data_IF_323445931792
#
_entry.id   IF_323445931792
#
_cell.length_a   1.000
_cell.length_b   1.000
_cell.length_c   1.000
_cell.angle_alpha   90.00
_cell.angle_beta   90.00
_cell.angle_gamma   90.00
#
_symmetry.space_group_name_H-M   'P 1'
#
loop_
_entity.id
_entity.type
_entity.pdbx_description
1 polymer ?
#
# COMPACT_ATOMS: atom_id res chain seq x y z
N UNK A 1 34.24 -24.09 14.60
CA UNK A 1 33.72 -23.12 13.91
C UNK A 1 32.56 -22.92 13.05
N UNK A 2 32.13 -21.92 13.16
CA UNK A 2 31.00 -21.50 12.48
C UNK A 2 29.09 -22.01 12.42
N UNK A 3 28.59 -21.68 13.19
CA UNK A 3 26.88 -21.41 13.44
C UNK A 3 26.38 -21.01 12.15
N UNK A 4 25.11 -21.18 11.76
CA UNK A 4 24.01 -20.81 10.90
C UNK A 4 23.31 -21.19 10.63
N UNK A 5 22.16 -21.34 11.64
CA UNK A 5 20.72 -20.90 11.70
C UNK A 5 20.05 -20.59 10.36
N UNK A 6 19.08 -21.52 9.84
CA UNK A 6 18.16 -21.11 9.12
C UNK A 6 16.95 -21.33 10.01
N UNK A 7 16.82 -20.57 10.33
CA UNK A 7 15.19 -19.25 10.75
C UNK A 7 14.19 -19.65 9.19
N UNK A 8 14.03 -20.71 8.91
CA UNK A 8 13.02 -20.85 8.14
C UNK A 8 11.65 -20.31 8.57
N UNK A 9 11.18 -18.90 8.03
CA UNK A 9 9.72 -18.10 7.53
C UNK A 9 8.82 -19.41 8.26
N UNK A 10 8.75 -19.63 9.12
CA UNK A 10 7.23 -19.91 10.08
C UNK A 10 6.19 -18.94 10.19
N UNK A 11 5.46 -18.30 9.30
CA UNK A 11 3.86 -18.20 8.84
C UNK A 11 3.52 -18.29 7.38
N UNK A 12 2.93 -19.74 6.72
CA UNK A 12 3.08 -19.92 5.59
C UNK A 12 1.19 -18.76 5.67
N UNK A 13 1.59 -17.71 5.27
CA UNK A 13 0.44 -16.67 4.80
C UNK A 13 1.27 -16.55 2.88
N UNK A 14 0.55 -17.32 1.87
CA UNK A 14 0.77 -17.21 0.54
C UNK A 14 0.31 -15.94 0.19
N UNK A 15 0.83 -15.02 0.06
CA UNK A 15 0.47 -13.29 -0.03
C UNK A 15 -0.38 -13.11 0.34
N UNK A 16 -0.39 -11.87 1.60
CA UNK A 16 -1.77 -11.52 1.91
C UNK A 16 -2.49 -10.12 1.17
N UNK A 17 -2.14 -10.38 -0.43
CA UNK A 17 -2.76 -9.24 -1.18
C UNK A 17 -3.66 -9.90 -2.15
N UNK A 18 -4.00 -10.94 -2.22
CA UNK A 18 -4.59 -11.45 -3.26
C UNK A 18 -6.35 -10.84 -3.32
N UNK A 19 -6.49 -10.32 -2.15
CA UNK A 19 -7.83 -9.81 -1.81
C UNK A 19 -8.26 -8.53 -1.69
N UNK A 20 -8.45 -7.65 -2.62
CA UNK A 20 -8.28 -6.13 -2.91
C UNK A 20 -9.71 -5.63 -2.56
N UNK A 21 -9.99 -4.55 -1.95
CA UNK A 21 -10.64 -3.02 -2.21
C UNK A 21 -11.15 -2.67 -3.05
N UNK A 22 -12.23 -2.55 -3.74
CA UNK A 22 -13.25 -1.92 -4.59
C UNK A 22 -14.39 -0.85 -4.44
N UNK A 23 -13.78 0.11 -5.11
CA UNK A 23 -14.65 1.87 -5.14
C UNK A 23 -14.92 2.60 -5.79
N UNK A 24 -16.09 3.06 -6.16
CA UNK A 24 -16.13 4.11 -7.35
C UNK A 24 -16.32 5.49 -6.65
N UNK A 25 -16.39 5.75 -5.36
CA UNK A 25 -16.16 6.89 -4.45
C UNK A 25 -14.86 7.31 -3.64
N UNK A 26 -14.96 7.94 -3.83
CA UNK A 26 -12.87 8.21 -2.95
C UNK A 26 -12.73 7.82 -2.05
N UNK A 27 -12.01 6.82 -1.34
CA UNK A 27 -11.61 6.89 -0.39
C UNK A 27 -10.69 6.64 0.12
N UNK A 28 -10.28 7.14 1.59
CA UNK A 28 -9.73 7.65 2.61
C UNK A 28 -8.53 6.80 3.74
N UNK A 29 -7.34 6.70 3.19
CA UNK A 29 -6.75 5.40 4.39
C UNK A 29 -6.24 6.29 5.84
N UNK A 30 -6.45 6.36 6.45
CA UNK A 30 -5.67 7.04 7.76
C UNK A 30 -4.77 6.43 8.56
N UNK A 31 -3.73 6.66 9.08
CA UNK A 31 -2.70 5.95 10.14
C UNK A 31 -2.20 7.00 10.67
N UNK A 32 -2.23 6.77 12.34
CA UNK A 32 -1.35 7.32 13.20
C UNK A 32 0.09 6.87 13.08
N UNK A 33 1.04 7.80 12.43
CA UNK A 33 2.65 7.21 12.59
C UNK A 33 3.46 8.28 13.07
N UNK A 34 4.37 8.06 13.35
CA UNK A 34 5.24 8.86 13.77
C UNK A 34 5.75 10.23 13.13
N UNK A 35 6.36 11.35 13.68
CA UNK A 35 6.82 11.93 12.81
C UNK A 35 8.47 10.87 12.20
N UNK A 36 8.56 11.39 10.90
CA UNK A 36 9.86 10.77 9.82
C UNK A 36 9.85 10.65 8.60
N UNK A 37 11.15 9.94 8.05
CA UNK A 37 10.76 9.78 6.69
C UNK A 37 10.55 8.30 6.19
N UNK A 38 10.13 7.99 5.68
CA UNK A 38 9.00 6.59 5.05
C UNK A 38 9.06 5.91 3.97
N UNK A 39 9.39 5.03 3.60
CA UNK A 39 8.36 4.27 2.02
C UNK A 39 7.64 3.70 2.73
N UNK A 40 6.65 3.87 1.34
CA UNK A 40 5.34 3.18 1.16
C UNK A 40 4.93 2.71 0.31
N UNK A 41 4.94 1.60 0.28
CA UNK A 41 4.89 0.24 -0.84
C UNK A 41 3.06 0.45 -0.86
N UNK A 42 2.76 0.83 -2.12
CA UNK A 42 0.86 0.36 -2.43
C UNK A 42 0.83 -0.93 -2.93
N UNK A 43 0.07 -2.06 -2.59
CA UNK A 43 -0.55 -3.00 -3.72
C UNK A 43 -1.43 -3.07 -4.13
N UNK A 44 -1.23 -3.71 -5.26
CA UNK A 44 -2.67 -3.17 -6.07
C UNK A 44 -2.91 -5.16 -6.79
N UNK A 45 -4.33 -5.43 -6.93
CA UNK A 45 -4.48 -6.63 -7.51
C UNK A 45 -5.64 -6.56 -8.13
N UNK A 46 -6.07 -6.85 -9.60
CA UNK A 46 -7.53 -6.75 -10.31
C UNK A 46 -7.96 -8.40 -10.50
N UNK A 47 -9.06 -8.52 -10.01
CA UNK A 47 -9.32 -9.76 -10.54
C UNK A 47 -10.70 -9.98 -11.23
N UNK A 48 -11.19 -8.85 -11.36
CA UNK A 48 -12.02 -8.30 -12.30
C UNK A 48 -12.45 -8.71 -13.46
N UNK A 49 -13.34 -9.79 -13.97
CA UNK A 49 -14.26 -9.62 -14.91
C UNK A 49 -15.29 -9.16 -15.25
N UNK A 50 -15.46 -8.62 -15.88
CA UNK A 50 -17.05 -8.18 -16.03
C UNK A 50 -18.10 -9.48 -16.78
N UNK A 51 -19.39 -9.43 -17.04
CA UNK A 51 -20.75 -10.57 -16.48
C UNK A 51 -20.57 -11.43 -18.06
N UNK A 52 -19.41 -10.18 -18.72
CA UNK A 52 -19.36 -11.24 -20.39
C UNK A 52 -17.70 -11.47 -20.42
N UNK A 53 -17.26 -12.04 -18.83
CA UNK A 53 -15.54 -12.44 -18.98
C UNK A 53 -14.58 -11.32 -19.57
N UNK A 54 -15.05 -10.26 -19.85
CA UNK A 54 -13.88 -9.02 -20.27
C UNK A 54 -13.35 -8.42 -19.00
N UNK A 55 -11.93 -8.80 -19.17
CA UNK A 55 -11.35 -8.24 -18.21
C UNK A 55 -11.16 -6.33 -18.41
N UNK A 56 -11.56 -5.56 -17.95
CA UNK A 56 -11.42 -4.01 -17.87
C UNK A 56 -10.13 -3.59 -17.32
N UNK A 57 -9.19 -3.19 -17.86
CA UNK A 57 -8.06 -2.54 -16.68
C UNK A 57 -8.65 -1.43 -15.65
N UNK A 58 -7.86 -1.28 -14.62
CA UNK A 58 -8.61 -0.18 -13.61
C UNK A 58 -7.56 1.13 -13.78
N UNK A 59 -7.63 2.03 -13.30
CA UNK A 59 -7.12 3.00 -12.88
C UNK A 59 -6.70 3.93 -11.88
N UNK A 60 -6.15 3.64 -11.48
CA UNK A 60 -5.72 3.95 -9.83
C UNK A 60 -5.14 5.65 -9.72
N UNK A 61 -5.56 6.50 -8.50
CA UNK A 61 -4.57 7.88 -8.35
C UNK A 61 -4.62 8.16 -7.27
N UNK A 62 -3.25 8.59 -6.23
CA UNK A 62 -3.57 8.69 -4.75
C UNK A 62 -2.61 9.62 -4.70
N UNK A 63 -3.38 10.49 -3.46
CA UNK A 63 -2.95 11.72 -2.85
C UNK A 63 -2.64 10.98 -1.42
N UNK A 64 -1.59 11.36 -0.87
CA UNK A 64 -0.59 10.97 0.64
C UNK A 64 0.00 12.54 0.93
N UNK A 65 -0.84 12.67 1.77
CA UNK A 65 -0.47 14.14 3.30
C UNK A 65 -0.82 15.36 1.84
N UNK A 66 -1.73 15.48 0.86
CA UNK A 66 -1.88 16.14 0.36
C UNK A 66 -1.09 16.38 -1.38
N UNK A 67 -0.30 15.15 -1.01
CA UNK A 67 0.86 15.54 -2.04
C UNK A 67 0.59 14.32 -3.28
N UNK A 68 0.63 14.44 -4.21
CA UNK A 68 -0.39 13.31 -5.44
C UNK A 68 1.29 12.38 -5.83
N UNK A 69 1.32 11.59 -5.37
CA UNK A 69 2.01 10.51 -5.45
C UNK A 69 1.97 9.31 -6.51
N UNK A 70 0.48 8.89 -7.14
CA UNK A 70 0.20 8.13 -8.46
C UNK A 70 -0.88 8.89 -8.82
N UNK A 71 -0.40 8.99 -10.21
CA UNK A 71 -1.16 9.35 -11.32
C UNK A 71 -1.53 8.65 -12.43
N UNK A 72 -2.79 8.29 -12.61
CA UNK A 72 -3.89 7.41 -13.56
C UNK A 72 -2.91 6.29 -13.95
N UNK A 73 -2.49 5.34 -12.59
CA UNK A 73 -1.48 3.74 -12.58
C UNK A 73 -2.85 3.25 -13.24
N UNK A 74 -2.28 2.45 -14.32
CA UNK A 74 -3.01 1.38 -14.86
C UNK A 74 -2.26 -0.10 -13.73
N UNK A 75 -3.80 -1.00 -13.59
CA UNK A 75 -3.91 -1.98 -13.03
C UNK A 75 -4.17 -2.91 -14.31
N UNK A 76 -2.96 -3.81 -14.07
CA UNK A 76 -3.40 -5.17 -15.24
C UNK A 76 -4.50 -6.27 -15.08
N UNK A 77 -5.14 -6.37 -15.90
CA UNK A 77 -6.09 -7.50 -15.64
C UNK A 77 -5.42 -9.19 -15.51
N UNK A 78 -5.85 -10.38 -15.01
CA UNK A 78 -5.18 -11.13 -14.38
C UNK A 78 -4.50 -11.67 -13.37
N UNK A 79 -4.68 -11.68 -12.26
CA UNK A 79 -4.54 -11.93 -11.19
C UNK A 79 -2.83 -11.17 -10.97
N UNK A 80 -1.92 -10.47 -11.81
CA UNK A 80 -0.93 -10.05 -10.93
C UNK A 80 -0.91 -8.92 -9.97
N UNK A 81 -0.56 -9.45 -9.15
CA UNK A 81 -0.17 -8.18 -8.37
C UNK A 81 0.80 -7.13 -8.30
N UNK A 82 0.98 -5.81 -8.49
CA UNK A 82 1.95 -4.57 -8.85
C UNK A 82 1.63 -4.03 -7.80
N UNK A 83 2.91 -3.65 -7.57
CA UNK A 83 3.85 -2.72 -6.17
C UNK A 83 3.86 -1.20 -6.89
N UNK A 84 3.74 -0.46 -5.83
CA UNK A 84 4.35 1.01 -6.45
C UNK A 84 4.73 1.74 -4.83
N UNK A 85 5.45 2.16 -5.10
CA UNK A 85 6.60 2.64 -3.98
C UNK A 85 6.76 4.35 -3.87
N UNK A 86 6.90 4.91 -2.70
CA UNK A 86 6.89 6.43 -2.59
C UNK A 86 7.17 7.00 -1.21
N UNK A 87 8.43 7.80 -1.31
CA UNK A 87 9.05 8.08 -0.15
C UNK A 87 7.89 9.43 0.37
N UNK A 88 7.77 9.54 1.68
CA UNK A 88 6.77 10.43 2.21
C UNK A 88 7.82 10.73 3.93
N UNK A 89 7.64 12.37 4.28
CA UNK A 89 8.20 12.59 5.32
C UNK A 89 6.79 13.01 6.00
N UNK A 90 6.45 12.24 7.36
CA UNK A 90 5.39 12.64 8.26
C UNK A 90 6.09 13.77 9.03
N UNK A 91 5.08 14.86 9.30
CA UNK A 91 5.58 16.14 10.23
C UNK A 91 4.30 16.46 11.24
N UNK A 92 3.09 15.26 11.11
CA UNK A 92 2.21 16.11 12.33
C UNK A 92 1.10 14.51 12.41
N UNK A 93 2.20 13.55 12.51
CA UNK A 93 1.76 12.13 13.65
C UNK A 93 1.05 11.29 12.67
N UNK A 94 0.77 11.50 11.47
CA UNK A 94 -0.18 10.81 10.26
C UNK A 94 0.27 10.75 9.32
N UNK A 95 -0.16 9.54 8.63
CA UNK A 95 -0.12 9.63 7.12
C UNK A 95 -1.81 9.31 6.57
N UNK A 96 -1.98 10.00 5.84
CA UNK A 96 -3.86 10.01 5.07
C UNK A 96 -3.11 10.14 3.60
N UNK A 97 -4.05 8.85 2.92
CA UNK A 97 -3.52 8.08 1.81
C UNK A 97 -5.00 8.22 1.62
N UNK A 98 -5.15 9.08 0.02
CA UNK A 98 -6.75 9.37 -1.16
C UNK A 98 -6.79 8.38 -1.66
N UNK A 99 -7.31 7.65 -2.31
CA UNK A 99 -7.32 7.01 -3.79
C UNK A 99 -8.83 7.43 -4.15
N UNK A 100 -8.81 7.64 -5.53
CA UNK A 100 -10.01 8.31 -6.18
C UNK A 100 -10.06 7.98 -7.53
N UNK A 101 -11.18 7.86 -8.29
CA UNK A 101 -11.05 7.58 -9.95
C UNK A 101 -11.08 9.44 -10.56
N UNK A 102 -10.60 9.13 -12.06
CA UNK A 102 -10.52 10.20 -12.20
C UNK A 102 -12.29 10.41 -12.94
N UNK A 103 -12.91 11.78 -12.81
CA UNK A 103 -14.10 12.12 -13.08
C UNK A 103 -14.84 11.41 -14.56
N UNK A 104 -13.31 11.94 -15.84
CA UNK A 104 -13.93 11.22 -16.96
C UNK A 104 -13.15 10.52 -17.69
N UNK A 105 -12.57 9.45 -16.73
CA UNK A 105 -12.13 8.15 -17.06
C UNK A 105 -12.81 7.67 -17.45
N UNK A 106 -13.23 6.84 -18.69
CA UNK A 106 -13.50 5.34 -18.86
C UNK A 106 -14.01 4.59 -17.80
N UNK A 107 -12.90 4.24 -16.51
CA UNK A 107 -12.25 3.06 -15.72
C UNK A 107 -13.17 4.05 -14.33
N UNK A 108 -14.38 3.66 -14.08
CA UNK A 108 -15.09 4.16 -12.78
C UNK A 108 -14.91 3.68 -11.51
N UNK A 109 -14.38 2.84 -11.61
CA UNK A 109 -13.49 2.13 -10.14
C UNK A 109 -11.74 2.55 -9.96
N UNK A 110 -11.70 2.19 -8.49
CA UNK A 110 -10.45 1.99 -8.38
C UNK A 110 -9.73 0.79 -7.32
N UNK A 111 -9.05 0.05 -7.56
CA UNK A 111 -8.47 -1.07 -6.61
C UNK A 111 -7.74 -1.32 -5.41
N UNK A 112 -7.83 -1.49 -4.20
CA UNK A 112 -6.51 -1.54 -3.84
C UNK A 112 -6.43 -2.75 -2.80
N UNK A 113 -5.27 -3.15 -2.81
CA UNK A 113 -5.10 -4.36 -1.82
C UNK A 113 -4.39 -4.52 -0.40
N UNK A 114 -3.44 -3.45 -0.34
CA UNK A 114 -2.84 -3.27 0.83
C UNK A 114 -1.82 -1.90 0.74
N UNK A 115 -0.86 -1.80 2.21
CA UNK A 115 -0.18 -0.85 1.62
C UNK A 115 1.01 -1.31 2.54
N UNK A 116 2.47 -1.36 2.58
CA UNK A 116 3.33 -1.61 3.97
C UNK A 116 4.23 -0.20 4.43
N UNK A 117 4.14 0.33 4.98
CA UNK A 117 5.27 1.56 5.60
C UNK A 117 6.53 1.00 6.41
N UNK A 118 7.61 1.40 5.94
CA UNK A 118 8.99 0.99 6.00
C UNK A 118 9.65 2.41 6.61
N UNK A 119 10.53 2.78 7.49
CA UNK A 119 11.39 3.74 8.05
C UNK A 119 12.44 3.92 7.13
N UNK A 120 12.56 4.79 6.46
CA UNK A 120 13.84 5.05 5.35
C UNK A 120 15.30 5.57 5.96
N UNK A 121 14.98 5.88 6.85
CA UNK A 121 15.91 6.29 8.37
C UNK A 121 16.03 4.97 9.22
N UNK A 122 16.93 4.55 9.35
CA UNK A 122 17.39 3.63 10.75
C UNK A 122 17.86 4.47 11.95
N UNK A 123 16.40 5.53 12.09
CA UNK A 123 16.52 6.40 13.36
C UNK A 123 16.31 4.93 14.30
N UNK A 124 16.55 5.87 15.98
CA UNK A 124 17.19 4.93 17.11
C UNK A 124 16.09 3.87 17.01
N UNK A 125 16.45 3.11 17.59
CA UNK A 125 15.95 1.37 18.03
C UNK A 125 15.26 2.24 19.57
N UNK A 126 13.41 2.04 19.28
CA UNK A 126 12.83 2.30 20.13
C UNK A 126 13.18 0.89 20.96
N UNK A 127 14.30 1.11 22.16
CA UNK A 127 14.70 0.57 23.59
C UNK A 127 13.12 1.33 24.22
N UNK A 128 12.30 0.37 24.69
CA UNK A 128 11.60 0.31 25.23
C UNK A 128 12.44 0.71 27.11
N UNK A 129 11.45 1.92 27.74
CA UNK A 129 12.43 2.15 29.12
C UNK A 129 12.69 0.61 29.78
N UNK A 130 13.62 0.44 30.30
CA UNK A 130 13.64 -0.44 31.31
C UNK A 130 13.00 -0.44 32.13
N UNK A 131 11.88 -1.22 32.82
CA UNK A 131 11.85 -0.84 34.04
C UNK A 131 12.38 -1.05 35.12
N UNK A 132 12.42 0.72 35.77
CA UNK A 132 12.93 0.55 36.97
C UNK A 132 12.47 -0.08 38.37
N UNK A 133 12.41 -1.63 38.58
CA UNK A 133 12.13 -1.68 39.93
C UNK A 133 12.54 -0.59 41.06
#
# INVERSE_FOLDING_TARGET
>A
MSVREESQNKLGVSQPYTDSILGKEDAVFRVALPNGTYEVTCYFSANIVDEEDRAEPLEVNLIANGEKQMQRLRIPVGNETIDRRYNITITDEHLTQVIYTHEKSRYQRWVWSGFTIQPTDSGPNLRLPEETE
#
